data_IF_407962263004
#
_entry.id   IF_407962263004
#
_cell.length_a   1.000
_cell.length_b   1.000
_cell.length_c   1.000
_cell.angle_alpha   90.00
_cell.angle_beta   90.00
_cell.angle_gamma   90.00
#
_symmetry.space_group_name_H-M   'P 1'
#
loop_
_entity.id
_entity.type
_entity.pdbx_description
1 polymer ?
#
# COMPACT_ATOMS: atom_id res chain seq x y z
N UNK A 1 -41.94 -19.92 -8.83
CA UNK A 1 -43.15 -19.24 -9.86
C UNK A 1 -44.19 -18.21 -8.64
N UNK A 2 -43.36 -16.87 -9.31
CA UNK A 2 -44.33 -15.92 -9.24
C UNK A 2 -43.51 -14.32 -9.74
N UNK A 3 -43.32 -14.08 -10.82
CA UNK A 3 -43.63 -12.83 -11.66
C UNK A 3 -44.63 -11.86 -10.76
N UNK A 4 -44.09 -10.33 -10.64
CA UNK A 4 -44.89 -9.64 -10.12
C UNK A 4 -44.10 -8.22 -11.31
N UNK A 5 -43.88 -8.17 -12.29
CA UNK A 5 -45.25 -6.66 -12.92
C UNK A 5 -44.46 -5.90 -13.02
N UNK A 6 -44.17 -4.89 -14.44
CA UNK A 6 -43.88 -4.00 -14.83
C UNK A 6 -44.59 -2.94 -15.09
N UNK A 7 -44.63 -1.26 -14.35
CA UNK A 7 -45.27 -0.50 -14.39
C UNK A 7 -45.07 0.61 -15.93
N UNK A 8 -46.22 1.28 -16.29
CA UNK A 8 -46.22 1.53 -18.03
C UNK A 8 -45.56 2.95 -17.98
N UNK A 9 -44.92 3.41 -19.02
CA UNK A 9 -44.37 4.67 -19.57
C UNK A 9 -45.87 5.68 -19.74
N UNK A 10 -45.52 7.06 -19.46
CA UNK A 10 -46.24 8.43 -20.29
C UNK A 10 -45.46 9.25 -20.27
N UNK A 11 -44.83 9.52 -21.72
CA UNK A 11 -44.19 10.75 -22.00
C UNK A 11 -45.41 12.00 -22.31
N UNK A 12 -45.17 13.56 -21.94
CA UNK A 12 -45.48 14.19 -23.57
C UNK A 12 -44.05 14.93 -23.74
N UNK A 13 -44.13 14.72 -25.01
CA UNK A 13 -44.75 15.48 -25.99
C UNK A 13 -43.75 17.19 -26.62
N UNK A 14 -42.84 17.03 -27.44
CA UNK A 14 -42.42 18.09 -28.24
C UNK A 14 -43.56 18.77 -28.69
N UNK A 15 -43.02 20.05 -28.36
CA UNK A 15 -43.71 21.56 -29.34
C UNK A 15 -42.71 22.34 -29.61
N UNK A 16 -42.85 22.77 -30.73
CA UNK A 16 -42.60 23.64 -31.31
C UNK A 16 -41.31 24.36 -31.21
N UNK A 17 -40.34 24.52 -32.78
CA UNK A 17 -39.82 25.69 -33.28
C UNK A 17 -40.17 26.92 -32.88
N UNK A 18 -39.56 28.48 -32.25
CA UNK A 18 -39.71 29.39 -33.13
C UNK A 18 -38.34 30.01 -33.05
N UNK A 19 -37.56 30.90 -34.39
CA UNK A 19 -36.73 30.88 -34.73
C UNK A 19 -36.79 32.38 -33.98
N UNK A 20 -35.53 33.27 -33.23
CA UNK A 20 -35.45 34.69 -33.39
C UNK A 20 -33.89 34.98 -33.17
N UNK A 21 -33.07 35.80 -34.12
CA UNK A 21 -31.80 35.85 -34.23
C UNK A 21 -31.50 36.83 -33.05
N UNK A 22 -30.33 36.86 -32.56
CA UNK A 22 -28.69 37.87 -31.81
C UNK A 22 -29.30 39.19 -31.65
N UNK A 23 -28.70 39.60 -30.34
CA UNK A 23 -27.17 40.04 -30.67
C UNK A 23 -26.38 39.79 -29.21
N UNK A 24 -25.21 39.49 -28.90
CA UNK A 24 -23.92 38.82 -28.32
C UNK A 24 -24.33 40.23 -26.86
N UNK A 25 -24.24 39.63 -25.86
CA UNK A 25 -23.59 40.60 -24.71
C UNK A 25 -23.25 39.53 -23.28
N UNK A 26 -22.02 39.84 -23.39
CA UNK A 26 -21.04 39.04 -21.71
C UNK A 26 -20.88 37.38 -21.46
N UNK A 27 -20.46 37.16 -21.24
CA UNK A 27 -19.53 36.13 -20.31
C UNK A 27 -19.73 36.45 -18.85
N UNK A 28 -20.55 35.50 -18.24
CA UNK A 28 -20.21 35.72 -16.91
C UNK A 28 -20.30 34.85 -15.96
N UNK A 29 -19.18 33.91 -15.66
CA UNK A 29 -18.07 32.98 -15.53
C UNK A 29 -18.89 32.18 -14.15
N UNK A 30 -18.74 31.25 -13.55
CA UNK A 30 -19.37 29.88 -12.66
C UNK A 30 -19.09 30.24 -11.51
N UNK A 31 -19.85 30.05 -10.71
CA UNK A 31 -19.53 29.28 -9.25
C UNK A 31 -20.36 28.34 -8.91
N UNK A 32 -20.15 27.19 -9.44
CA UNK A 32 -20.99 26.21 -8.63
C UNK A 32 -19.95 25.80 -7.09
N UNK A 33 -20.44 26.04 -6.09
CA UNK A 33 -19.45 25.14 -4.76
C UNK A 33 -19.11 23.84 -5.37
N UNK A 34 -18.11 23.55 -5.90
CA UNK A 34 -17.56 21.86 -6.05
C UNK A 34 -17.49 21.66 -4.56
N UNK A 35 -18.13 20.79 -4.41
CA UNK A 35 -17.71 19.74 -2.92
C UNK A 35 -16.18 19.49 -3.28
N UNK A 36 -15.28 19.93 -2.62
CA UNK A 36 -13.80 19.26 -2.45
C UNK A 36 -13.64 18.01 -1.95
N UNK A 37 -13.98 16.83 -2.61
CA UNK A 37 -13.65 15.48 -1.51
C UNK A 37 -12.66 15.69 -1.23
N UNK A 38 -11.87 15.71 0.44
CA UNK A 38 -10.96 16.05 0.99
C UNK A 38 -11.00 14.63 0.74
N UNK A 39 -10.45 13.49 0.03
CA UNK A 39 -9.65 12.26 0.28
C UNK A 39 -8.95 12.63 1.33
N UNK A 40 -8.90 11.98 2.10
CA UNK A 40 -7.71 12.09 3.59
C UNK A 40 -6.71 10.93 2.92
N UNK A 41 -6.08 11.88 2.69
CA UNK A 41 -4.21 12.05 2.24
C UNK A 41 -4.09 11.52 3.60
N UNK A 42 -4.32 10.26 3.91
CA UNK A 42 -2.99 9.32 4.74
C UNK A 42 -1.82 9.09 3.81
N UNK A 43 -0.54 9.83 5.03
CA UNK A 43 0.54 10.17 4.32
C UNK A 43 0.78 8.85 3.21
N UNK A 44 0.87 9.13 2.25
CA UNK A 44 0.78 8.10 1.34
C UNK A 44 2.28 7.77 1.58
N UNK A 45 3.66 7.77 2.18
CA UNK A 45 4.56 7.37 2.54
C UNK A 45 4.40 6.29 4.25
N UNK A 46 3.18 6.30 4.60
CA UNK A 46 3.14 5.65 5.77
C UNK A 46 3.42 4.08 5.06
N UNK A 47 4.27 3.37 5.88
CA UNK A 47 4.04 1.84 6.14
C UNK A 47 2.97 0.98 5.78
N UNK A 48 2.13 0.60 5.07
CA UNK A 48 1.00 -0.21 5.00
C UNK A 48 1.33 -1.75 5.55
N UNK A 49 -0.04 -1.85 6.23
CA UNK A 49 -0.17 -2.90 6.72
C UNK A 49 0.54 -5.16 6.29
N UNK A 50 1.37 -5.14 6.30
CA UNK A 50 1.85 -6.19 5.69
C UNK A 50 1.02 -7.36 5.67
N UNK A 51 0.47 -8.14 6.35
CA UNK A 51 -0.55 -9.03 6.40
C UNK A 51 -1.71 -8.01 4.74
N UNK A 52 -2.40 -7.26 4.87
CA UNK A 52 -3.26 -6.90 4.24
C UNK A 52 -3.15 -6.36 2.88
N UNK A 53 -1.34 -5.96 2.65
CA UNK A 53 -0.26 -5.70 1.42
C UNK A 53 -0.57 -6.98 0.88
N UNK A 54 -0.44 -8.10 1.04
CA UNK A 54 -0.14 -9.52 0.78
C UNK A 54 -1.72 -10.16 0.10
N UNK A 55 -2.25 -10.23 1.45
CA UNK A 55 -3.54 -10.80 1.32
C UNK A 55 -4.81 -9.93 0.34
N UNK A 56 -4.94 -8.60 -0.27
CA UNK A 56 -5.18 -7.74 -1.12
C UNK A 56 -4.48 -8.11 -2.02
N UNK A 57 -3.59 -8.74 -2.64
CA UNK A 57 -2.56 -8.82 -4.03
C UNK A 57 -2.41 -8.01 -4.51
N UNK A 58 -1.22 -7.08 -3.43
CA UNK A 58 -1.23 -5.80 -3.80
C UNK A 58 0.15 -5.89 -3.97
N UNK A 59 1.02 -6.89 -3.07
CA UNK A 59 2.48 -7.49 -3.76
C UNK A 59 2.35 -8.32 -3.60
N UNK A 60 3.39 -9.19 -4.00
CA UNK A 60 3.50 -10.96 -4.13
C UNK A 60 5.27 -11.02 -3.57
N UNK A 61 5.07 -12.32 -2.89
CA UNK A 61 6.65 -12.65 -2.10
C UNK A 61 7.60 -12.38 -3.12
N UNK A 62 9.05 -11.74 -3.32
CA UNK A 62 9.74 -11.51 -4.17
C UNK A 62 9.96 -10.00 -5.19
N UNK A 63 8.74 -9.50 -5.15
CA UNK A 63 8.94 -8.56 -5.30
C UNK A 63 9.44 -7.25 -4.91
N UNK A 64 10.31 -7.16 -4.15
CA UNK A 64 10.52 -6.09 -3.18
C UNK A 64 11.69 -6.67 -2.31
N UNK A 65 12.41 -6.79 -1.85
CA UNK A 65 13.08 -6.86 -0.27
C UNK A 65 13.08 -8.23 0.04
N UNK A 66 12.23 -9.43 -0.04
CA UNK A 66 11.80 -10.42 0.78
C UNK A 66 13.02 -11.61 0.72
N UNK A 67 13.54 -11.55 -0.54
CA UNK A 67 14.30 -12.84 -0.81
C UNK A 67 15.98 -12.06 -0.58
N UNK A 68 16.30 -10.90 0.06
CA UNK A 68 17.83 -10.05 -0.19
C UNK A 68 18.63 -10.49 0.84
N UNK A 69 18.24 -11.10 1.99
CA UNK A 69 19.39 -11.87 2.78
C UNK A 69 20.28 -12.97 2.02
N UNK A 70 19.42 -13.32 1.05
CA UNK A 70 20.07 -14.60 0.00
C UNK A 70 20.56 -13.98 -1.27
N UNK A 71 19.65 -13.39 -1.56
CA UNK A 71 20.00 -13.44 -3.05
C UNK A 71 20.89 -11.74 -3.35
N UNK A 72 20.88 -10.79 -2.37
CA UNK A 72 21.46 -9.44 -2.70
C UNK A 72 21.09 -8.54 -3.56
N UNK A 73 19.38 -9.05 -3.81
CA UNK A 73 19.00 -8.32 -5.37
C UNK A 73 17.39 -7.79 -4.97
N UNK A 74 17.36 -6.89 -5.13
CA UNK A 74 15.67 -6.52 -5.11
C UNK A 74 14.56 -7.18 -6.14
N UNK A 75 13.14 -7.85 -5.74
CA UNK A 75 12.62 -8.36 -7.30
C UNK A 75 13.01 -10.02 -7.34
N UNK A 76 13.41 -10.67 -6.68
CA UNK A 76 13.68 -12.02 -7.17
C UNK A 76 12.94 -12.92 -6.34
N UNK A 77 11.95 -14.07 -7.49
CA UNK A 77 11.12 -14.85 -6.80
C UNK A 77 11.86 -16.06 -6.75
N UNK A 78 12.03 -16.51 -5.89
CA UNK A 78 12.74 -17.82 -5.23
C UNK A 78 11.29 -18.96 -5.29
N UNK A 79 11.99 -20.14 -5.80
CA UNK A 79 10.61 -21.18 -6.15
C UNK A 79 11.16 -22.48 -4.60
N UNK A 80 11.88 -22.17 -4.08
CA UNK A 80 12.43 -23.23 -3.48
C UNK A 80 12.56 -22.83 -1.54
N UNK A 81 12.12 -21.70 -1.32
CA UNK A 81 12.65 -20.96 0.15
C UNK A 81 11.07 -20.92 0.60
N UNK A 82 11.00 -21.85 1.94
CA UNK A 82 9.68 -21.47 2.55
C UNK A 82 9.02 -20.30 3.33
N UNK A 83 10.06 -19.09 3.13
CA UNK A 83 9.50 -17.95 3.16
C UNK A 83 8.73 -17.09 2.72
N UNK A 84 8.77 -17.81 0.91
CA UNK A 84 7.73 -17.11 0.09
C UNK A 84 6.51 -18.28 0.04
N UNK A 85 6.55 -19.52 0.12
CA UNK A 85 5.28 -20.70 0.20
C UNK A 85 4.65 -20.76 1.39
N UNK A 86 4.24 -19.41 2.09
CA UNK A 86 3.38 -20.04 3.06
C UNK A 86 3.82 -19.97 4.40
N UNK A 87 5.02 -20.13 4.69
CA UNK A 87 5.45 -19.83 5.80
C UNK A 87 6.20 -18.21 6.52
N UNK A 88 5.91 -17.13 5.07
CA UNK A 88 6.23 -16.05 5.44
C UNK A 88 5.36 -15.56 6.54
N UNK A 89 6.24 -14.72 6.95
CA UNK A 89 6.27 -13.67 8.28
C UNK A 89 5.37 -12.89 7.80
N UNK A 90 5.23 -12.15 6.42
CA UNK A 90 4.37 -11.20 6.19
C UNK A 90 2.90 -11.44 6.00
N UNK A 91 2.64 -12.41 5.50
CA UNK A 91 1.33 -13.16 5.22
C UNK A 91 0.49 -12.84 6.54
N UNK A 92 1.50 -13.36 7.87
CA UNK A 92 0.55 -13.32 9.25
C UNK A 92 0.67 -12.33 10.22
N UNK A 93 2.03 -11.01 9.80
CA UNK A 93 2.10 -9.99 10.25
C UNK A 93 1.25 -8.84 10.12
N UNK A 94 0.44 -8.67 11.23
CA UNK A 94 -0.61 -7.58 11.05
C UNK A 94 -0.01 -6.10 11.47
N UNK A 95 1.06 -5.61 11.51
CA UNK A 95 1.38 -4.36 11.54
C UNK A 95 1.82 -3.63 10.56
N UNK A 96 2.92 -2.71 10.75
CA UNK A 96 3.19 -1.72 9.86
C UNK A 96 4.65 -1.34 10.37
N UNK A 97 5.52 -2.69 10.81
CA UNK A 97 6.86 -2.35 11.36
C UNK A 97 7.88 -2.41 10.09
N UNK A 98 8.90 -1.88 9.80
CA UNK A 98 9.52 -1.48 9.23
C UNK A 98 10.41 -3.52 9.67
N UNK A 99 10.25 -3.97 8.62
CA UNK A 99 11.26 -5.39 8.69
C UNK A 99 12.33 -5.00 8.21
N UNK A 100 13.60 -5.81 8.75
CA UNK A 100 14.89 -6.13 8.12
C UNK A 100 15.16 -6.90 6.99
N UNK A 101 15.67 -6.30 6.13
CA UNK A 101 15.97 -6.36 4.52
C UNK A 101 17.28 -7.86 4.46
N UNK A 102 17.71 -8.12 5.62
CA UNK A 102 18.29 -8.89 5.83
C UNK A 102 18.58 -9.35 7.37
N UNK A 103 18.52 -11.05 7.69
CA UNK A 103 18.52 -11.40 9.10
C UNK A 103 19.33 -11.16 9.74
N UNK A 104 20.50 -11.10 9.10
CA UNK A 104 21.79 -10.66 9.88
C UNK A 104 22.20 -9.16 10.08
N UNK A 105 21.27 -8.16 9.75
CA UNK A 105 21.23 -7.19 9.82
C UNK A 105 21.44 -6.39 11.34
N UNK A 106 22.61 -5.70 11.89
CA UNK A 106 22.81 -4.65 12.26
C UNK A 106 22.49 -3.39 13.06
N UNK A 107 21.20 -2.86 12.32
CA UNK A 107 20.55 -1.66 12.10
C UNK A 107 21.13 -1.16 13.69
N UNK A 108 21.47 0.45 13.55
CA UNK A 108 21.40 1.15 12.71
C UNK A 108 23.21 1.22 11.85
N UNK A 109 23.41 0.35 11.14
CA UNK A 109 24.68 0.70 10.22
C UNK A 109 24.65 1.38 9.03
N UNK A 110 25.23 2.50 8.91
CA UNK A 110 25.20 3.00 7.48
C UNK A 110 25.10 2.31 6.12
N UNK A 111 23.74 1.70 5.93
CA UNK A 111 23.85 0.75 4.25
C UNK A 111 24.92 0.94 3.40
N UNK A 112 25.88 0.50 2.98
CA UNK A 112 26.69 0.49 1.42
C UNK A 112 25.60 -0.36 0.88
N UNK A 113 24.41 -1.26 0.86
CA UNK A 113 23.78 -1.57 0.31
C UNK A 113 22.07 -2.22 1.50
N UNK A 114 21.37 -2.95 1.05
CA UNK A 114 20.17 -3.20 1.89
C UNK A 114 20.33 -3.80 2.48
N UNK A 115 21.73 -4.59 3.39
CA UNK A 115 21.93 -5.20 3.95
C UNK A 115 21.62 -4.85 5.45
N UNK A 116 21.79 -3.78 5.66
CA UNK A 116 21.95 -2.92 6.89
C UNK A 116 20.39 -1.98 7.10
N UNK A 117 19.44 -2.39 5.95
CA UNK A 117 18.58 -1.71 6.17
C UNK A 117 17.31 -2.33 6.44
N UNK A 118 16.42 -1.48 7.31
CA UNK A 118 14.68 -1.67 7.62
C UNK A 118 14.15 -0.85 6.17
N UNK A 119 12.71 -2.28 5.38
CA UNK A 119 12.00 -1.18 4.59
C UNK A 119 10.49 -1.94 4.99
N UNK A 120 9.69 -1.10 4.17
CA UNK A 120 8.54 -1.40 4.08
C UNK A 120 7.70 -1.29 2.74
N UNK A 121 6.44 -1.68 2.54
CA UNK A 121 5.87 -0.89 1.75
C UNK A 121 5.07 -0.16 1.77
N UNK A 122 5.12 0.88 0.85
CA UNK A 122 4.17 2.57 0.97
C UNK A 122 3.19 2.38 -0.11
N UNK A 123 2.32 3.23 -0.21
CA UNK A 123 1.08 3.54 -1.51
C UNK A 123 2.24 3.89 -2.70
N UNK A 124 1.74 3.76 -4.20
CA UNK A 124 2.19 4.46 -5.33
C UNK A 124 3.18 5.44 -5.37
N UNK A 125 1.99 6.11 -4.91
CA UNK A 125 2.25 7.59 -4.64
C UNK A 125 3.17 8.18 -4.07
N UNK A 126 3.80 7.46 -3.02
CA UNK A 126 4.54 7.76 -2.03
C UNK A 126 5.74 8.36 -2.76
N UNK A 127 6.09 9.51 -2.95
CA UNK A 127 7.56 10.21 -3.56
C UNK A 127 9.12 9.88 -2.52
N UNK A 128 8.86 9.94 -1.53
CA UNK A 128 9.80 9.78 -0.08
C UNK A 128 10.35 8.19 -0.16
N UNK A 129 10.86 7.54 -1.08
CA UNK A 129 11.50 6.13 -1.28
C UNK A 129 12.94 5.87 -0.15
N UNK A 130 14.00 6.84 0.41
CA UNK A 130 14.57 6.76 0.66
C UNK A 130 15.73 5.22 0.30
N UNK A 131 15.80 5.63 -1.16
CA UNK A 131 16.35 4.38 -1.81
C UNK A 131 15.39 3.27 -2.09
N UNK A 132 14.32 3.16 -1.36
CA UNK A 132 13.87 2.47 -2.37
C UNK A 132 13.19 2.53 -3.40
N UNK A 133 11.99 1.58 -4.67
CA UNK A 133 11.92 1.50 -5.50
C UNK A 133 10.30 1.14 -5.67
N UNK A 134 9.51 2.06 -6.64
CA UNK A 134 8.46 1.68 -7.37
C UNK A 134 8.26 0.31 -7.64
N UNK A 135 6.92 -0.79 -7.49
CA UNK A 135 6.89 -2.51 -7.44
C UNK A 135 5.83 -2.27 -8.53
N UNK A 136 5.06 -1.79 -8.51
CA UNK A 136 3.72 -1.50 -9.23
C UNK A 136 2.83 -0.57 -9.09
N UNK A 137 1.98 -0.88 -10.15
CA UNK A 137 1.13 0.36 -9.60
C UNK A 137 0.07 0.74 -8.44
N UNK A 138 0.44 -0.13 -7.45
CA UNK A 138 -0.83 0.04 -6.27
C UNK A 138 0.53 0.32 -5.45
N UNK A 139 1.92 -0.37 -4.99
CA UNK A 139 2.74 0.15 -4.54
C UNK A 139 4.00 0.15 -4.41
N UNK A 140 5.10 0.80 -3.62
CA UNK A 140 6.32 1.06 -3.92
C UNK A 140 6.52 0.59 -2.69
N UNK A 141 8.17 0.34 -2.45
CA UNK A 141 8.82 -0.30 -1.15
C UNK A 141 9.81 0.77 -0.61
N UNK A 142 9.98 1.35 0.21
CA UNK A 142 10.95 2.61 1.12
C UNK A 142 12.31 1.76 2.32
N UNK A 143 13.31 2.46 2.18
CA UNK A 143 13.69 2.06 3.14
C UNK A 143 14.11 2.88 4.10
N UNK A 144 13.65 2.26 5.68
CA UNK A 144 12.77 2.76 6.42
C UNK A 144 13.84 3.44 7.72
N UNK A 145 13.73 4.59 7.96
CA UNK A 145 14.95 5.82 8.76
C UNK A 145 14.57 5.58 10.34
N UNK A 146 15.92 5.33 11.09
CA UNK A 146 15.48 5.31 12.25
C UNK A 146 15.00 6.50 12.95
N UNK A 147 14.05 6.40 14.08
CA UNK A 147 13.27 8.01 14.64
C UNK A 147 12.33 8.44 13.85
N UNK A 148 12.17 8.14 12.43
CA UNK A 148 11.08 8.68 11.42
C UNK A 148 9.70 7.70 11.72
N UNK A 149 10.31 6.34 11.14
CA UNK A 149 9.54 5.05 10.83
C UNK A 149 9.62 4.14 12.30
N UNK A 150 8.48 3.15 12.14
CA UNK A 150 8.19 2.32 13.13
C UNK A 150 9.09 1.31 12.95
N UNK A 151 10.60 0.77 13.61
CA UNK A 151 11.38 -0.45 13.38
C UNK A 151 10.70 -1.31 14.22
N UNK A 152 10.60 -2.84 13.37
CA UNK A 152 10.16 -4.20 14.25
C UNK A 152 11.08 -3.79 15.53
N UNK A 153 12.63 -3.92 15.14
CA UNK A 153 13.66 -3.86 16.16
C UNK A 153 13.65 -2.71 17.22
N UNK A 154 12.79 -1.54 17.12
CA UNK A 154 12.38 -0.81 18.46
C UNK A 154 11.82 -1.92 19.32
N UNK A 155 11.22 -2.57 19.25
CA UNK A 155 10.25 -3.43 19.95
C UNK A 155 11.09 -4.41 20.82
N UNK A 156 10.82 -4.00 22.12
CA UNK A 156 11.68 -5.16 23.56
C UNK A 156 11.24 -6.27 23.13
N UNK A 157 12.40 -7.33 24.02
CA UNK A 157 11.84 -8.92 23.50
C UNK A 157 9.99 -9.25 24.28
N UNK A 158 9.65 -9.04 25.50
CA UNK A 158 8.21 -8.77 25.59
C UNK A 158 7.35 -8.19 24.95
N UNK A 159 7.51 -7.16 24.01
CA UNK A 159 6.72 -6.74 22.78
C UNK A 159 6.98 -7.40 21.88
N UNK A 160 7.82 -7.87 21.22
CA UNK A 160 8.23 -9.06 20.03
C UNK A 160 7.18 -10.11 20.64
N UNK A 161 7.59 -10.63 21.98
CA UNK A 161 6.81 -11.92 21.85
C UNK A 161 5.47 -11.66 21.95
N UNK A 162 4.55 -10.49 22.55
CA UNK A 162 3.32 -9.95 22.27
C UNK A 162 2.78 -10.04 20.82
N UNK A 163 3.76 -9.52 20.01
CA UNK A 163 3.26 -9.33 18.86
C UNK A 163 3.06 -10.84 17.83
N UNK A 164 4.10 -11.12 18.37
CA UNK A 164 4.35 -12.67 17.26
C UNK A 164 2.99 -13.40 18.00
N UNK A 165 2.68 -13.72 19.10
CA UNK A 165 1.31 -14.66 20.29
C UNK A 165 -0.02 -13.66 19.03
N UNK A 166 0.14 -13.08 18.82
CA UNK A 166 -0.84 -11.95 18.29
C UNK A 166 -1.65 -12.48 17.29
N UNK A 167 0.02 -12.27 16.19
CA UNK A 167 0.24 -13.01 14.67
C UNK A 167 -0.05 -14.29 14.63
N UNK A 168 -0.35 -14.89 15.45
CA UNK A 168 0.21 -16.43 15.25
C UNK A 168 1.62 -16.68 14.49
N UNK A 169 2.61 -15.71 15.17
CA UNK A 169 4.05 -16.36 14.15
C UNK A 169 4.83 -17.35 15.16
N UNK A 170 5.68 -17.63 14.59
CA UNK A 170 6.98 -18.46 15.44
C UNK A 170 8.20 -16.49 15.80
N UNK A 171 8.49 -16.59 16.99
CA UNK A 171 9.28 -15.69 16.69
C UNK A 171 10.36 -15.56 16.72
N UNK A 172 11.29 -16.53 16.16
CA UNK A 172 12.33 -16.77 15.47
C UNK A 172 12.11 -16.10 14.04
N UNK A 173 11.02 -15.68 13.48
CA UNK A 173 11.05 -15.29 12.50
C UNK A 173 10.49 -13.65 12.49
N UNK A 174 10.51 -12.81 13.60
CA UNK A 174 10.68 -11.60 13.98
C UNK A 174 12.16 -10.94 14.17
N UNK A 175 12.99 -11.54 14.28
CA UNK A 175 14.47 -11.11 14.13
C UNK A 175 15.67 -10.62 13.41
#
# INVERSE_FOLDING_TARGET
>A
FAFCARAPATEPSLAAMARASLPSLLALGLLLPGAALRLDAGNSCACLNWRETYTSGKAACGDALETYTYTRAVGKHMKTFHFCEGASAYNKQNDNYCTKAAQGSLLPASPKDYSEGAWCYVDAACASLNGGAAVNDKVSFKVCRLGEDALLADLTPPQLIKLAAANGQDLGLLV
#
